data_IF_081681762878
#
_entry.id   IF_081681762878
#
_cell.length_a   1.000
_cell.length_b   1.000
_cell.length_c   1.000
_cell.angle_alpha   90.00
_cell.angle_beta   90.00
_cell.angle_gamma   90.00
#
_symmetry.space_group_name_H-M   'P 1'
#
loop_
_entity.id
_entity.type
_entity.pdbx_description
1 polymer ?
#
# COMPACT_ATOMS: atom_id res chain seq x y z
N UNK A 1 -12.36 2.80 33.28
CA UNK A 1 -12.16 1.40 32.50
C UNK A 1 -11.48 1.59 31.00
N UNK A 2 -10.30 1.92 30.78
CA UNK A 2 -9.75 2.25 29.55
C UNK A 2 -9.89 1.10 28.62
N UNK A 3 -10.43 1.16 27.40
CA UNK A 3 -10.77 -0.15 26.66
C UNK A 3 -9.21 -0.35 25.66
N UNK A 4 -8.28 -0.52 26.54
CA UNK A 4 -7.24 -1.28 25.33
C UNK A 4 -7.40 -2.23 24.18
N UNK A 5 -8.09 -2.40 23.21
CA UNK A 5 -8.17 -2.30 22.43
C UNK A 5 -7.71 -1.29 20.93
N UNK A 6 -6.20 -1.26 21.48
CA UNK A 6 -5.91 -1.01 19.81
C UNK A 6 -5.81 -1.70 19.19
N UNK A 7 -6.99 -1.45 18.15
CA UNK A 7 -7.36 -2.44 16.55
C UNK A 7 -6.05 -2.78 16.81
N UNK A 8 -6.14 -3.91 16.70
CA UNK A 8 -4.53 -4.27 16.01
C UNK A 8 -4.53 -4.00 14.43
N UNK A 9 -5.37 -3.65 13.59
CA UNK A 9 -5.38 -2.33 12.24
C UNK A 9 -4.58 -0.94 12.77
N UNK A 10 -5.19 -0.23 13.84
CA UNK A 10 -4.28 1.07 13.97
C UNK A 10 -3.22 1.10 14.13
N UNK A 11 -2.80 -0.05 14.29
CA UNK A 11 -0.91 -0.28 14.35
C UNK A 11 -0.73 -0.67 13.40
N UNK A 12 -0.81 -1.87 12.58
CA UNK A 12 -0.22 -2.13 11.43
C UNK A 12 -0.54 -1.34 10.02
N UNK A 13 -1.21 -0.71 9.42
CA UNK A 13 -1.33 0.01 8.95
C UNK A 13 0.01 1.21 8.98
N UNK A 14 0.54 2.01 10.24
CA UNK A 14 1.67 3.07 10.02
C UNK A 14 3.04 2.16 9.39
N UNK A 15 2.69 1.28 10.38
CA UNK A 15 3.96 -0.34 10.54
C UNK A 15 4.14 -0.42 9.36
N UNK A 16 3.30 -0.87 8.24
CA UNK A 16 3.68 -1.63 7.17
C UNK A 16 3.79 -0.16 6.44
N UNK A 17 3.42 0.84 6.41
CA UNK A 17 3.87 2.12 5.60
C UNK A 17 5.31 2.68 5.69
N UNK A 18 5.63 2.62 6.88
CA UNK A 18 6.93 2.58 7.20
C UNK A 18 8.04 2.09 6.63
N UNK A 19 7.54 0.60 6.90
CA UNK A 19 8.81 -0.24 6.09
C UNK A 19 7.90 -0.45 4.46
N UNK A 20 7.72 -0.03 3.97
CA UNK A 20 7.05 0.25 2.77
C UNK A 20 8.35 1.78 2.46
N UNK A 21 8.12 2.90 2.94
CA UNK A 21 8.82 3.83 2.83
C UNK A 21 10.52 3.73 3.03
N UNK A 22 11.26 2.50 3.85
CA UNK A 22 12.60 2.53 4.12
C UNK A 22 12.68 1.86 2.75
N UNK A 23 11.98 0.36 2.22
CA UNK A 23 12.95 0.20 1.27
C UNK A 23 12.40 1.02 -0.30
N UNK A 24 11.41 2.12 0.07
CA UNK A 24 11.58 2.63 -1.41
C UNK A 24 13.25 3.77 -1.29
N UNK A 25 13.74 4.30 0.13
CA UNK A 25 14.83 4.87 0.42
C UNK A 25 15.91 3.68 -0.05
N UNK A 26 15.70 2.83 0.22
CA UNK A 26 17.07 1.51 -0.01
C UNK A 26 16.83 1.46 -1.41
N UNK A 27 16.27 1.64 -2.31
CA UNK A 27 15.58 1.51 -3.72
C UNK A 27 15.43 0.08 -4.17
N UNK A 28 15.01 -0.67 -3.12
CA UNK A 28 14.26 -1.86 -3.29
C UNK A 28 12.69 -1.64 -3.50
N UNK A 29 12.16 -1.03 -4.36
CA UNK A 29 10.98 -0.67 -5.19
C UNK A 29 10.00 -2.07 -5.37
N UNK A 30 10.71 -3.48 -5.20
CA UNK A 30 9.79 -4.80 -5.41
C UNK A 30 9.15 -4.25 -3.76
N UNK A 31 10.13 -4.91 -2.58
CA UNK A 31 10.05 -4.84 -1.74
C UNK A 31 9.03 -3.62 -0.99
N UNK A 32 9.11 -2.78 -1.42
CA UNK A 32 8.12 -1.25 -1.02
C UNK A 32 7.05 -1.31 -1.52
N UNK A 33 6.70 -2.15 -2.54
CA UNK A 33 5.41 -2.31 -3.21
C UNK A 33 4.58 -3.19 -2.53
N UNK A 34 5.19 -4.46 -1.91
CA UNK A 34 4.24 -5.21 -1.09
C UNK A 34 3.64 -4.55 0.26
N UNK A 35 4.66 -4.15 0.83
CA UNK A 35 4.47 -3.55 2.09
C UNK A 35 3.44 -2.27 1.74
N UNK A 36 3.71 -1.45 1.12
CA UNK A 36 2.58 -0.43 0.68
C UNK A 36 1.08 -1.29 0.44
N UNK A 37 1.12 -1.90 -0.29
CA UNK A 37 -0.66 -3.24 -0.88
C UNK A 37 -0.83 -3.49 0.05
N UNK A 38 -0.04 -4.07 1.46
CA UNK A 38 -0.42 -4.84 2.56
C UNK A 38 -1.44 -3.68 2.86
N UNK A 39 -0.48 -2.40 2.99
CA UNK A 39 -1.45 -1.07 4.04
C UNK A 39 -2.22 -0.58 3.31
N UNK A 40 -2.47 -0.49 2.16
CA UNK A 40 -3.45 -0.35 1.25
C UNK A 40 -5.02 -1.06 1.05
N UNK A 41 -4.45 -2.02 1.46
CA UNK A 41 -5.95 -3.52 1.45
C UNK A 41 -5.99 -3.14 2.71
N UNK A 42 -5.49 -3.24 3.71
CA UNK A 42 -5.87 -2.66 5.31
C UNK A 42 -6.54 -1.48 5.44
N UNK A 43 -6.02 -0.32 4.70
CA UNK A 43 -6.68 1.03 4.61
C UNK A 43 -8.49 0.93 3.58
N UNK A 44 -8.38 0.20 2.88
CA UNK A 44 -9.66 0.56 1.60
C UNK A 44 -10.48 -0.79 2.08
N UNK A 45 -10.42 -1.94 2.75
CA UNK A 45 -11.47 -3.18 2.53
C UNK A 45 -12.31 -2.80 3.90
N UNK A 46 -11.82 -2.28 5.09
CA UNK A 46 -13.03 -1.79 6.12
C UNK A 46 -14.35 -0.20 5.41
N UNK A 47 -12.93 0.55 4.66
CA UNK A 47 -14.05 1.45 4.47
C UNK A 47 -15.03 1.72 2.86
N UNK A 48 -14.89 0.77 2.51
CA UNK A 48 -15.46 -0.12 0.49
C UNK A 48 -16.29 -1.47 1.23
N UNK A 49 -15.12 -2.25 1.20
CA UNK A 49 -15.55 -3.53 1.36
C UNK A 49 -15.25 -3.84 -0.07
N UNK A 50 -14.56 -5.66 0.32
CA UNK A 50 -14.20 -5.84 -1.03
C UNK A 50 -14.53 -6.29 -2.70
N UNK A 51 -16.42 -5.88 -2.14
CA UNK A 51 -16.96 -6.67 -3.32
C UNK A 51 -17.54 -4.75 -4.05
N UNK A 52 -16.77 -3.85 -3.32
CA UNK A 52 -17.16 -2.58 -4.61
C UNK A 52 -15.56 -1.75 -4.57
N UNK A 53 -15.08 -2.60 -4.59
CA UNK A 53 -13.18 -2.01 -4.85
C UNK A 53 -13.03 -1.70 -6.61
N UNK A 54 -14.50 -2.21 -7.39
CA UNK A 54 -14.62 -1.79 -8.85
C UNK A 54 -15.44 -0.28 -9.09
N UNK A 55 -16.07 0.26 -7.83
CA UNK A 55 -16.59 1.39 -7.96
C UNK A 55 -15.71 2.76 -7.88
N UNK A 56 -15.11 2.97 -9.10
CA UNK A 56 -14.50 3.90 -9.56
C UNK A 56 -14.69 5.24 -9.17
N UNK A 57 -16.60 5.54 -8.86
CA UNK A 57 -16.65 6.98 -8.69
C UNK A 57 -16.39 7.21 -7.01
N UNK A 58 -16.23 6.11 -6.65
CA UNK A 58 -15.75 6.58 -4.66
C UNK A 58 -14.72 7.25 -4.82
N UNK A 59 -14.22 8.03 -4.09
CA UNK A 59 -12.67 8.82 -4.27
C UNK A 59 -11.69 7.78 -3.43
N UNK A 60 -12.26 6.88 -2.34
CA UNK A 60 -11.23 5.77 -1.88
C UNK A 60 -10.57 4.85 -2.20
N UNK A 61 -11.48 4.42 -3.51
CA UNK A 61 -11.31 3.29 -4.63
C UNK A 61 -10.54 4.38 -5.70
N UNK A 62 -10.66 5.19 -6.57
CA UNK A 62 -9.78 6.07 -7.43
C UNK A 62 -8.20 6.03 -6.32
N UNK A 63 -7.74 6.55 -5.24
CA UNK A 63 -6.87 7.13 -4.30
C UNK A 63 -5.59 5.57 -4.43
N UNK A 64 -6.59 4.32 -4.17
CA UNK A 64 -6.13 2.66 -4.22
C UNK A 64 -5.07 2.90 -5.82
N UNK A 65 -6.08 2.92 -6.80
CA UNK A 65 -5.79 2.60 -8.11
C UNK A 65 -4.60 3.47 -8.29
N UNK A 66 -4.86 5.03 -8.23
CA UNK A 66 -3.68 5.23 -8.42
C UNK A 66 -2.57 4.89 -7.28
N UNK A 67 -2.50 4.70 -6.48
CA UNK A 67 -1.46 4.45 -6.00
C UNK A 67 -0.57 2.90 -6.36
N UNK A 68 -1.69 1.57 -6.83
CA UNK A 68 -1.62 0.46 -7.16
C UNK A 68 -1.04 1.14 -8.76
N UNK A 69 -1.04 2.18 -9.20
CA UNK A 69 -0.44 2.44 -10.69
C UNK A 69 1.06 2.59 -10.20
N UNK A 70 1.37 3.83 -9.71
CA UNK A 70 2.41 4.25 -9.43
C UNK A 70 3.39 3.43 -8.48
N UNK A 71 3.21 2.48 -7.41
CA UNK A 71 4.04 1.41 -7.48
C UNK A 71 4.57 0.32 -8.47
N UNK A 72 3.50 -0.12 -9.26
CA UNK A 72 3.86 -0.61 -10.50
C UNK A 72 4.73 0.01 -11.39
N UNK A 73 4.38 1.19 -11.52
CA UNK A 73 5.44 1.98 -12.51
C UNK A 73 7.19 1.75 -11.64
N UNK A 74 6.85 1.83 -10.04
CA UNK A 74 8.40 1.67 -9.70
C UNK A 74 8.88 0.68 -9.60
N UNK A 75 8.40 -0.58 -9.51
CA UNK A 75 8.60 -2.38 -9.87
C UNK A 75 9.29 -2.08 -11.38
N UNK A 76 8.57 -1.74 -12.24
CA UNK A 76 8.96 -1.95 -13.74
C UNK A 76 10.01 -1.00 -13.65
N UNK A 77 10.56 0.05 -13.22
CA UNK A 77 11.59 0.80 -13.47
C UNK A 77 12.82 -0.09 -12.36
N UNK A 78 12.13 -0.31 -11.25
CA UNK A 78 13.81 -1.31 -10.89
C UNK A 78 14.07 -2.33 -11.38
N UNK A 79 12.81 -3.18 -12.10
CA UNK A 79 13.22 -4.58 -13.07
C UNK A 79 14.45 -3.88 -14.47
N UNK A 80 13.65 -2.75 -15.36
CA UNK A 80 14.54 -1.81 -16.10
C UNK A 80 15.92 -1.37 -15.28
N UNK A 81 16.15 -1.05 -14.03
CA UNK A 81 17.47 -0.82 -13.86
C UNK A 81 18.18 -2.20 -13.82
N UNK A 82 17.59 -3.43 -13.46
CA UNK A 82 18.62 -4.51 -12.73
C UNK A 82 19.10 -5.02 -13.73
N UNK A 83 18.13 -4.97 -15.75
CA UNK A 83 18.23 -5.75 -16.45
C UNK A 83 19.58 -4.51 -16.99
N UNK A 84 19.16 -3.73 -17.17
CA UNK A 84 20.14 -2.79 -18.25
C UNK A 84 21.09 -2.22 -17.25
N UNK A 85 21.55 -2.04 -16.05
CA UNK A 85 22.85 -1.40 -15.31
C UNK A 85 23.36 -2.69 -14.40
#
# INVERSE_FOLDING_TARGET
MFNNRLNSVDITIPLFIIMGITQIVIGNYVTAGIWLIIALGQFVVPRVGVANLNQLHRPEVIFVWLMVATLTCLVIYQIYRDVVF
#
